data_IF_082945730321
#
_entry.id   IF_082945730321
#
_cell.length_a   1.000
_cell.length_b   1.000
_cell.length_c   1.000
_cell.angle_alpha   90.00
_cell.angle_beta   90.00
_cell.angle_gamma   90.00
#
_symmetry.space_group_name_H-M   'P 1'
#
loop_
_entity.id
_entity.type
_entity.pdbx_description
1 polymer ?
#
# COMPACT_ATOMS: atom_id res chain seq x y z
N UNK A 1 -14.69 -11.53 -31.43
CA UNK A 1 -13.14 -10.97 -30.52
C UNK A 1 -13.75 -11.24 -29.24
N UNK A 2 -12.61 -12.22 -28.87
CA UNK A 2 -12.86 -12.53 -27.43
C UNK A 2 -12.79 -11.49 -26.01
N UNK A 3 -13.88 -11.31 -25.54
CA UNK A 3 -13.91 -10.54 -24.51
C UNK A 3 -12.63 -10.58 -23.71
N UNK A 4 -11.85 -9.79 -23.37
CA UNK A 4 -10.72 -10.00 -22.39
C UNK A 4 -11.89 -9.69 -20.91
N UNK A 5 -11.65 -10.67 -20.07
CA UNK A 5 -11.88 -10.60 -18.49
C UNK A 5 -11.38 -9.52 -18.09
N UNK A 6 -10.43 -8.80 -18.33
CA UNK A 6 -9.89 -7.47 -17.12
C UNK A 6 -9.17 -7.09 -18.51
N UNK A 7 -9.51 -5.79 -18.46
CA UNK A 7 -8.75 -4.51 -19.51
C UNK A 7 -7.14 -4.71 -19.39
N UNK A 8 -6.66 -4.13 -20.15
CA UNK A 8 -5.23 -3.93 -20.23
C UNK A 8 -5.07 -2.96 -19.07
N UNK A 9 -5.96 -1.80 -19.07
CA UNK A 9 -5.32 -0.65 -18.31
C UNK A 9 -5.32 -0.88 -16.78
N UNK A 10 -6.50 -1.97 -16.14
CA UNK A 10 -6.86 -2.04 -14.98
C UNK A 10 -5.90 -2.86 -14.67
N UNK A 11 -4.72 -4.28 -15.25
CA UNK A 11 -4.15 -4.67 -15.37
C UNK A 11 -2.48 -4.21 -14.56
N UNK A 12 -2.23 -3.36 -15.85
CA UNK A 12 -0.96 -2.06 -15.44
C UNK A 12 -1.04 -1.62 -14.27
N UNK A 13 -2.55 -0.70 -14.32
CA UNK A 13 -2.53 -0.12 -12.73
C UNK A 13 -2.12 -1.27 -11.67
N UNK A 14 -2.69 -2.13 -11.61
CA UNK A 14 -2.70 -3.09 -10.44
C UNK A 14 -1.37 -3.36 -10.12
N UNK A 15 -0.62 -3.88 -11.27
CA UNK A 15 0.95 -4.66 -11.01
C UNK A 15 2.09 -3.29 -10.44
N UNK A 16 1.53 -1.87 -10.93
CA UNK A 16 2.26 -1.14 -10.58
C UNK A 16 2.08 -0.55 -9.44
N UNK A 17 0.43 -0.55 -8.34
CA UNK A 17 0.20 -0.65 -7.24
C UNK A 17 0.88 -1.24 -6.53
N UNK A 18 0.96 -2.27 -6.84
CA UNK A 18 1.65 -3.57 -6.04
C UNK A 18 2.95 -3.25 -6.09
N UNK A 19 3.53 -3.12 -7.13
CA UNK A 19 5.24 -2.83 -7.15
C UNK A 19 5.57 -1.42 -6.31
N UNK A 20 4.66 -0.43 -6.63
CA UNK A 20 4.78 0.67 -5.27
C UNK A 20 4.60 0.35 -4.26
N UNK A 21 3.48 -0.04 -3.48
CA UNK A 21 3.37 -0.41 -2.26
C UNK A 21 3.97 -1.12 -1.53
N UNK A 22 4.21 -2.61 -2.22
CA UNK A 22 5.85 -3.04 -2.08
C UNK A 22 6.98 -2.27 -1.66
N UNK A 23 7.64 -1.95 -2.73
CA UNK A 23 8.57 -1.07 -2.62
C UNK A 23 8.67 -0.29 -1.42
N UNK A 24 7.54 0.83 -0.91
CA UNK A 24 7.05 1.73 -0.27
C UNK A 24 7.55 0.63 1.31
N UNK A 25 6.67 -0.65 1.17
CA UNK A 25 6.94 -1.19 2.89
C UNK A 25 8.10 -1.96 2.87
N UNK A 26 8.83 -2.08 2.04
CA UNK A 26 10.42 -2.60 2.29
C UNK A 26 11.27 -1.06 2.51
N UNK A 27 11.17 -0.06 2.21
CA UNK A 27 11.91 1.18 2.56
C UNK A 27 11.66 1.44 3.93
N UNK A 28 10.37 0.97 4.93
CA UNK A 28 10.12 1.12 5.69
C UNK A 28 10.65 -0.16 6.68
N UNK A 29 10.80 -1.19 6.15
CA UNK A 29 11.64 -2.32 6.77
C UNK A 29 12.93 -1.96 6.58
N UNK A 30 13.30 -1.27 6.07
CA UNK A 30 15.16 -1.58 5.67
C UNK A 30 15.24 -0.57 6.88
N UNK A 31 14.69 0.71 6.69
CA UNK A 31 14.33 1.99 7.97
C UNK A 31 14.24 1.37 9.16
N UNK A 32 13.22 0.64 9.40
CA UNK A 32 12.96 0.27 10.96
C UNK A 32 13.81 -0.94 11.63
N UNK A 33 14.80 -1.57 10.58
CA UNK A 33 15.46 -3.01 11.32
C UNK A 33 17.33 -2.71 10.85
N UNK A 34 17.64 -1.87 9.91
CA UNK A 34 19.02 -1.83 9.28
C UNK A 34 19.76 -0.09 9.60
N UNK A 35 18.81 0.56 9.91
CA UNK A 35 19.42 2.18 10.22
C UNK A 35 18.51 2.73 11.40
N UNK A 36 18.00 2.20 11.93
CA UNK A 36 17.78 2.35 13.26
C UNK A 36 18.67 2.70 14.08
N UNK A 37 18.18 3.92 14.89
CA UNK A 37 19.43 4.51 15.84
C UNK A 37 20.16 3.23 16.50
N UNK A 38 19.28 1.69 16.90
CA UNK A 38 19.72 0.84 17.95
C UNK A 38 20.83 0.36 16.47
N UNK A 39 21.72 0.60 15.59
CA UNK A 39 22.09 0.16 15.02
C UNK A 39 23.43 1.15 14.63
N UNK A 40 23.47 2.22 15.46
CA UNK A 40 24.57 2.97 14.97
C UNK A 40 25.77 2.61 15.56
N UNK A 41 25.71 1.21 16.65
CA UNK A 41 27.10 0.76 16.94
C UNK A 41 27.75 -0.10 16.03
N UNK A 42 26.73 -0.62 15.42
CA UNK A 42 27.02 -1.65 14.41
C UNK A 42 27.78 -0.52 12.97
N UNK A 43 27.06 0.14 12.78
CA UNK A 43 27.97 1.44 11.58
C UNK A 43 28.88 2.12 12.32
N UNK A 44 29.20 2.30 13.26
CA UNK A 44 30.82 2.84 13.93
C UNK A 44 31.16 1.49 13.67
N UNK A 45 31.18 0.39 14.22
CA UNK A 45 32.37 -1.03 14.15
C UNK A 45 33.13 -0.67 12.80
N UNK A 46 32.10 -1.11 11.55
CA UNK A 46 32.62 -1.61 10.08
C UNK A 46 32.88 -0.67 9.38
N UNK A 47 33.00 0.95 9.81
CA UNK A 47 33.47 2.51 9.47
C UNK A 47 35.29 1.82 9.68
N UNK A 48 35.32 1.41 11.89
CA UNK A 48 36.35 1.48 12.48
C UNK A 48 37.75 0.67 11.81
N UNK A 49 36.56 -0.45 11.37
CA UNK A 49 37.36 -1.85 10.51
C UNK A 49 37.87 -1.34 9.35
N UNK A 50 37.20 0.06 8.55
CA UNK A 50 37.36 0.23 7.49
C UNK A 50 39.09 1.48 7.34
N UNK A 51 39.37 1.32 8.78
CA UNK A 51 40.56 2.69 9.43
C UNK A 51 39.93 4.08 9.70
N UNK A 52 38.39 4.48 9.60
CA UNK A 52 37.41 5.09 9.71
C UNK A 52 37.43 5.18 11.40
N UNK A 53 38.26 6.21 11.99
CA UNK A 53 37.78 6.59 13.78
C UNK A 53 36.65 7.53 13.91
N UNK A 54 35.39 7.61 14.07
CA UNK A 54 34.37 7.95 14.10
C UNK A 54 33.85 8.02 15.59
N UNK A 55 33.73 9.09 16.19
CA UNK A 55 33.38 9.59 18.05
C UNK A 55 31.64 8.89 17.38
N UNK A 56 30.76 8.61 18.87
CA UNK A 56 29.99 8.36 18.47
C UNK A 56 28.82 9.00 18.42
N UNK A 57 29.21 10.24 18.11
CA UNK A 57 28.14 11.46 17.49
C UNK A 57 28.64 11.71 16.06
N UNK A 58 29.30 11.08 15.96
CA UNK A 58 29.67 11.21 14.18
C UNK A 58 29.08 9.84 13.68
N UNK A 59 28.84 8.77 14.00
CA UNK A 59 28.37 7.60 13.92
C UNK A 59 26.72 7.74 13.52
N UNK A 60 26.20 8.81 14.58
CA UNK A 60 24.86 8.69 15.02
C UNK A 60 24.01 9.71 13.43
N UNK A 61 25.33 10.57 13.50
CA UNK A 61 24.87 11.47 12.36
C UNK A 61 25.17 10.82 10.67
N UNK A 62 26.24 10.15 11.16
CA UNK A 62 26.33 9.07 9.76
C UNK A 62 24.85 7.98 9.35
N UNK A 63 24.42 7.48 10.45
CA UNK A 63 23.13 6.34 10.39
C UNK A 63 22.04 7.31 10.14
N UNK A 64 21.88 8.33 11.18
CA UNK A 64 20.59 9.26 10.54
C UNK A 64 20.72 9.96 8.95
N UNK A 65 21.92 10.49 8.27
CA UNK A 65 21.46 10.70 6.86
C UNK A 65 21.58 9.43 6.19
N UNK A 66 21.51 8.02 6.32
CA UNK A 66 21.36 7.10 5.46
C UNK A 66 20.04 6.69 5.71
N UNK A 67 19.48 7.42 7.66
CA UNK A 67 17.75 6.94 7.50
C UNK A 67 17.10 7.82 6.56
N UNK A 68 17.61 8.85 6.59
CA UNK A 68 16.92 10.62 5.53
C UNK A 68 16.80 9.89 4.24
N UNK A 69 17.88 9.53 3.51
CA UNK A 69 17.87 8.68 2.13
C UNK A 69 16.76 7.79 2.08
N UNK A 70 16.31 7.08 2.68
CA UNK A 70 15.41 5.70 2.80
C UNK A 70 14.24 6.60 2.59
N UNK A 71 13.92 7.59 3.86
CA UNK A 71 12.47 8.20 3.74
C UNK A 71 12.50 9.26 2.70
N UNK A 72 12.95 9.81 2.08
CA UNK A 72 13.44 10.14 0.69
C UNK A 72 12.58 9.53 -0.39
N UNK A 73 13.46 8.34 -0.25
CA UNK A 73 12.71 7.28 -1.53
C UNK A 73 11.52 6.74 -0.88
N UNK A 74 10.92 6.58 0.16
CA UNK A 74 9.84 6.07 0.73
C UNK A 74 8.38 7.07 0.64
N UNK A 75 9.31 8.85 0.33
CA UNK A 75 8.64 9.83 -0.44
C UNK A 75 7.95 9.82 -1.63
N UNK A 76 8.64 8.83 -2.26
CA UNK A 76 8.62 9.14 -3.91
C UNK A 76 7.66 8.23 -4.07
N UNK A 77 7.98 6.58 -3.45
CA UNK A 77 6.64 6.11 -3.82
C UNK A 77 5.87 6.56 -3.66
N UNK A 78 5.55 7.51 -2.37
CA UNK A 78 3.65 7.52 -1.90
C UNK A 78 3.52 8.33 -2.56
N UNK A 79 4.25 9.64 -3.34
CA UNK A 79 3.97 10.16 -4.45
C UNK A 79 3.60 9.39 -5.68
N UNK A 80 4.06 8.75 -6.27
CA UNK A 80 3.94 7.60 -7.24
C UNK A 80 2.48 6.78 -7.10
N UNK A 81 2.10 6.59 -5.42
CA UNK A 81 1.06 5.82 -5.23
C UNK A 81 -0.17 6.85 -5.19
N UNK A 82 -0.22 7.94 -4.94
CA UNK A 82 -1.14 9.04 -4.90
C UNK A 82 -1.60 9.62 -6.31
N UNK A 83 -0.65 9.55 -7.21
CA UNK A 83 -0.76 9.52 -8.64
C UNK A 83 -1.69 8.28 -9.14
N UNK A 84 -1.30 6.93 -8.93
CA UNK A 84 -1.99 5.78 -9.31
C UNK A 84 -3.64 5.64 -8.89
N UNK A 85 -3.53 5.90 -7.02
CA UNK A 85 -4.82 6.54 -6.49
C UNK A 85 -5.49 7.05 -7.18
N UNK A 86 -5.01 8.60 -7.98
CA UNK A 86 -5.75 9.50 -8.20
C UNK A 86 -6.29 9.20 -9.25
N UNK A 87 -5.53 8.56 -10.18
CA UNK A 87 -5.91 7.51 -11.59
C UNK A 87 -7.05 6.67 -11.50
N UNK A 88 -6.72 6.06 -10.36
CA UNK A 88 -8.05 4.83 -10.16
C UNK A 88 -9.53 5.54 -9.72
N UNK A 89 -9.51 6.48 -8.90
CA UNK A 89 -10.42 7.26 -8.51
C UNK A 89 -11.29 8.28 -9.73
N UNK A 90 -10.71 9.00 -10.41
CA UNK A 90 -11.11 9.75 -11.80
C UNK A 90 -11.53 8.16 -12.89
N UNK A 91 -11.00 7.55 -12.98
CA UNK A 91 -11.22 6.17 -13.50
C UNK A 91 -12.55 5.42 -13.35
N UNK A 92 -13.21 5.74 -12.31
CA UNK A 92 -14.16 5.27 -11.33
C UNK A 92 -15.03 6.54 -11.76
N UNK A 93 -15.24 7.40 -11.53
CA UNK A 93 -15.75 8.34 -11.84
C UNK A 93 -16.54 8.33 -13.36
N UNK A 94 -15.83 8.08 -14.34
CA UNK A 94 -16.20 8.10 -15.68
C UNK A 94 -16.59 6.74 -16.12
N UNK A 95 -16.84 5.76 -14.88
CA UNK A 95 -17.52 4.53 -15.48
C UNK A 95 -18.73 4.82 -15.50
N UNK A 96 -19.63 4.08 -16.49
CA UNK A 96 -21.21 4.21 -16.24
C UNK A 96 -21.54 3.31 -14.62
N UNK A 97 -22.68 4.06 -14.12
CA UNK A 97 -23.69 4.00 -13.15
C UNK A 97 -23.48 2.55 -12.43
N UNK A 98 -24.06 1.13 -13.49
CA UNK A 98 -23.92 0.00 -12.89
C UNK A 98 -22.53 -0.36 -13.21
N UNK A 99 -21.30 -0.06 -13.48
CA UNK A 99 -20.40 -0.40 -12.99
C UNK A 99 -19.56 0.05 -12.05
N UNK A 100 -20.29 1.55 -10.99
CA UNK A 100 -19.13 1.88 -10.35
C UNK A 100 -19.22 0.88 -8.70
N UNK A 101 -18.31 0.80 -8.34
CA UNK A 101 -18.68 0.37 -6.79
C UNK A 101 -19.09 0.35 -6.25
N UNK A 102 -20.04 1.59 -5.67
CA UNK A 102 -20.56 1.90 -5.01
C UNK A 102 -22.07 0.94 -5.61
N UNK A 103 -22.37 0.80 -6.84
CA UNK A 103 -23.47 0.27 -7.54
C UNK A 103 -23.49 -1.17 -7.32
N UNK A 104 -22.10 -1.75 -7.09
CA UNK A 104 -21.67 -3.38 -7.30
C UNK A 104 -21.56 -3.50 -5.90
N UNK A 105 -21.42 -3.04 -4.96
CA UNK A 105 -22.08 -3.04 -3.37
C UNK A 105 -23.18 -3.27 -3.30
N UNK A 106 -23.97 -1.95 -3.56
CA UNK A 106 -25.70 -2.30 -3.93
C UNK A 106 -26.21 -3.28 -3.35
N UNK A 107 -25.61 -3.72 -5.14
CA UNK A 107 -26.54 -4.96 -5.91
C UNK A 107 -25.46 -6.07 -4.71
N UNK A 108 -24.73 -6.62 -4.38
CA UNK A 108 -24.15 -7.42 -4.04
C UNK A 108 -25.11 -7.63 -2.22
N UNK A 109 -24.69 -6.57 -1.65
CA UNK A 109 -26.28 -6.06 -0.59
C UNK A 109 -27.37 -6.67 -0.71
N UNK A 110 -28.33 -6.16 -1.89
CA UNK A 110 -29.06 -6.51 -1.90
C UNK A 110 -29.41 -7.98 -2.14
N UNK A 111 -29.00 -8.86 -3.12
CA UNK A 111 -28.80 -10.18 -3.11
C UNK A 111 -28.30 -10.80 -2.11
N UNK A 112 -27.57 -10.47 -1.32
CA UNK A 112 -27.18 -11.09 0.16
C UNK A 112 -28.21 -11.28 1.08
N UNK A 113 -28.70 -10.27 1.60
CA UNK A 113 -30.14 -9.79 2.07
C UNK A 113 -31.42 -10.46 1.61
N UNK A 114 -30.89 -11.36 0.30
CA UNK A 114 -32.54 -12.14 -0.37
C UNK A 114 -32.11 -13.24 -0.69
N UNK A 115 -31.26 -13.68 -0.55
CA UNK A 115 -30.89 -15.32 -0.98
C UNK A 115 -29.69 -15.84 0.45
N UNK A 116 -30.14 -17.08 0.45
CA UNK A 116 -29.34 -18.02 1.87
C UNK A 116 -28.12 -18.46 1.55
N UNK A 117 -27.92 -18.29 0.01
CA UNK A 117 -26.76 -19.11 -0.62
C UNK A 117 -25.25 -18.85 0.01
N UNK A 118 -24.42 -19.24 0.41
CA UNK A 118 -22.68 -19.64 0.97
C UNK A 118 -22.17 -18.59 -0.43
N UNK A 119 -22.57 -19.12 -1.64
CA UNK A 119 -21.47 -18.70 -2.42
C UNK A 119 -21.73 -16.58 -2.65
N UNK A 120 -23.15 -16.12 -2.36
CA UNK A 120 -23.61 -14.38 -2.23
C UNK A 120 -23.00 -14.22 -1.10
N UNK A 121 -22.89 -14.94 -0.17
CA UNK A 121 -21.83 -14.25 0.66
C UNK A 121 -20.24 -14.05 0.92
N UNK A 122 -19.92 -14.84 0.40
CA UNK A 122 -18.48 -14.97 -0.26
C UNK A 122 -17.98 -13.57 -1.26
N UNK A 123 -19.05 -13.40 -2.48
CA UNK A 123 -18.82 -12.26 -3.14
C UNK A 123 -19.08 -10.95 -2.19
N UNK A 124 -19.95 -10.81 -1.82
CA UNK A 124 -20.28 -9.42 -1.36
C UNK A 124 -18.44 -9.26 -0.13
N UNK A 125 -18.41 -10.60 0.75
CA UNK A 125 -16.98 -10.14 1.67
C UNK A 125 -15.74 -9.66 0.95
N UNK A 126 -15.69 -10.41 -0.04
CA UNK A 126 -14.71 -9.57 -1.13
C UNK A 126 -14.74 -8.51 -1.23
N UNK A 127 -16.10 -7.91 -1.94
CA UNK A 127 -16.34 -6.56 -2.10
C UNK A 127 -16.40 -5.70 -0.83
N UNK A 128 -16.41 -6.35 0.22
CA UNK A 128 -15.79 -4.95 1.41
C UNK A 128 -14.71 -4.84 1.67
N UNK A 129 -13.94 -6.36 1.71
CA UNK A 129 -12.19 -6.18 1.86
C UNK A 129 -11.69 -5.21 0.91
N UNK A 130 -12.06 -5.36 -0.41
CA UNK A 130 -11.99 -4.36 -1.05
C UNK A 130 -12.33 -2.69 -0.96
N UNK A 131 -13.56 -2.24 -0.70
CA UNK A 131 -13.53 -1.53 -0.10
C UNK A 131 -12.93 -0.63 1.11
N UNK A 132 -12.73 -1.15 1.99
CA UNK A 132 -11.99 -1.17 3.03
C UNK A 132 -10.89 -0.82 2.70
N UNK A 133 -9.73 -1.60 1.86
CA UNK A 133 -8.83 -1.28 1.16
C UNK A 133 -8.50 -0.29 0.46
N UNK A 134 -9.76 0.05 -0.70
CA UNK A 134 -9.58 1.31 -0.68
C UNK A 134 -9.16 3.05 0.18
N UNK A 135 -10.53 2.53 1.33
CA UNK A 135 -10.65 3.44 2.51
C UNK A 135 -8.94 3.58 3.08
N UNK A 136 -8.66 2.82 3.31
CA UNK A 136 -7.40 2.19 3.98
C UNK A 136 -6.20 2.94 3.04
N UNK A 137 -6.08 2.64 1.50
CA UNK A 137 -4.91 3.76 0.71
C UNK A 137 -5.31 4.69 0.58
N UNK A 138 -6.99 5.16 1.06
CA UNK A 138 -6.66 7.38 0.63
C UNK A 138 -6.49 7.58 2.29
N UNK A 139 -6.46 6.82 3.04
CA UNK A 139 -6.02 7.46 4.43
C UNK A 139 -4.55 7.32 4.40
N UNK A 140 -3.89 6.07 3.82
CA UNK A 140 -2.29 6.42 4.00
C UNK A 140 -1.87 7.38 2.84
N UNK A 141 -2.11 7.81 1.55
CA UNK A 141 -2.10 9.12 0.95
C UNK A 141 -2.37 10.07 1.72
N UNK A 142 -3.55 10.67 1.89
CA UNK A 142 -3.90 11.72 2.60
C UNK A 142 -2.70 11.98 3.89
N UNK A 143 -2.44 11.15 4.54
CA UNK A 143 -1.47 11.01 5.64
C UNK A 143 0.07 11.08 5.21
N UNK A 144 0.29 10.36 4.23
CA UNK A 144 1.81 10.57 3.93
C UNK A 144 2.20 11.88 3.00
N UNK A 145 1.03 12.56 2.04
CA UNK A 145 1.20 13.50 1.79
C UNK A 145 0.55 14.49 2.59
N UNK A 146 0.32 14.64 3.74
CA UNK A 146 0.32 15.93 4.98
C UNK A 146 1.85 15.89 5.75
N UNK A 147 2.41 14.86 5.44
CA UNK A 147 3.79 14.87 6.20
C UNK A 147 4.85 15.04 5.58
N UNK A 148 4.60 14.70 4.31
CA UNK A 148 5.73 15.00 3.59
C UNK A 148 5.04 16.59 2.81
N UNK A 149 4.34 17.64 3.04
CA UNK A 149 4.04 18.55 2.95
C UNK A 149 4.04 19.74 3.96
N UNK A 150 4.09 18.96 5.55
CA UNK A 150 3.99 19.46 6.34
C UNK A 150 3.83 20.68 7.09
N UNK A 151 5.39 21.22 6.58
CA UNK A 151 5.75 22.77 6.85
C UNK A 151 4.99 23.57 5.87
N UNK A 152 4.57 23.65 4.38
CA UNK A 152 4.37 24.05 3.29
C UNK A 152 2.81 23.93 3.78
N UNK A 153 1.95 23.35 4.64
CA UNK A 153 0.52 23.21 4.96
C UNK A 153 0.85 23.67 5.98
N UNK A 154 1.59 24.48 6.58
CA UNK A 154 1.61 24.94 8.43
C UNK A 154 0.99 24.15 9.57
N UNK A 155 0.89 22.63 9.28
CA UNK A 155 0.88 21.82 10.15
C UNK A 155 1.37 21.75 11.76
N UNK A 156 0.65 22.14 12.02
CA UNK A 156 1.37 21.93 14.16
C UNK A 156 2.24 21.05 14.70
N UNK A 157 3.06 20.66 14.86
CA UNK A 157 3.96 19.84 15.61
C UNK A 157 3.04 18.71 16.59
N UNK A 158 2.49 19.03 16.84
CA UNK A 158 1.42 18.10 17.73
C UNK A 158 0.45 17.43 16.35
N UNK A 159 -0.18 17.86 15.75
CA UNK A 159 -0.88 17.33 14.44
C UNK A 159 -0.22 16.63 13.72
N UNK A 160 1.36 17.18 13.14
CA UNK A 160 2.31 16.30 12.59
C UNK A 160 2.21 15.04 13.32
N UNK A 161 3.01 15.00 14.24
CA UNK A 161 2.72 13.58 15.29
C UNK A 161 1.69 12.72 15.22
N UNK A 162 0.48 13.44 15.53
CA UNK A 162 -0.70 12.05 15.10
C UNK A 162 -0.70 11.83 13.77
N UNK A 163 -0.20 12.55 12.81
CA UNK A 163 -0.86 11.90 11.62
C UNK A 163 0.20 10.92 11.16
N UNK A 164 1.61 11.42 11.98
CA UNK A 164 2.68 9.96 12.05
C UNK A 164 2.03 8.81 12.38
N UNK A 165 1.49 8.96 14.01
CA UNK A 165 1.03 8.13 14.54
C UNK A 165 0.49 6.90 13.97
N UNK A 166 -1.02 7.86 12.80
CA UNK A 166 -1.71 6.99 12.05
C UNK A 166 -1.51 6.63 10.60
N UNK A 167 -0.52 7.22 10.00
CA UNK A 167 0.20 6.55 9.12
C UNK A 167 1.18 5.48 9.16
N UNK A 168 1.78 5.52 10.51
CA UNK A 168 2.56 4.25 10.83
C UNK A 168 1.50 3.23 11.46
N UNK A 169 0.33 3.33 12.23
CA UNK A 169 -0.48 2.06 12.37
C UNK A 169 -1.18 1.70 11.39
N UNK A 170 -2.00 2.53 10.28
CA UNK A 170 -2.45 2.31 9.29
C UNK A 170 -1.43 1.04 7.92
N UNK A 171 -0.26 1.39 7.99
CA UNK A 171 0.82 0.89 7.37
C UNK A 171 0.60 -0.82 7.69
N UNK A 172 0.78 -1.45 9.41
CA UNK A 172 0.47 -2.76 9.44
C UNK A 172 -1.10 -3.39 8.98
N UNK A 173 -1.83 -2.55 8.87
CA UNK A 173 -3.14 -2.91 8.55
C UNK A 173 -2.68 -3.32 7.11
N UNK A 174 -2.19 -2.49 6.40
CA UNK A 174 -1.90 -2.61 4.49
C UNK A 174 -1.42 -3.97 4.59
N UNK A 175 -0.19 -3.99 5.30
CA UNK A 175 0.39 -5.41 5.66
C UNK A 175 -0.63 -6.38 5.69
N UNK A 176 -1.45 -6.24 6.95
CA UNK A 176 -2.07 -7.40 6.91
C UNK A 176 -3.20 -7.61 6.10
N UNK A 177 -3.10 -6.67 4.85
CA UNK A 177 -4.14 -6.85 3.80
C UNK A 177 -3.58 -7.54 2.87
N UNK A 178 -2.05 -6.72 2.51
CA UNK A 178 -1.41 -7.73 1.39
C UNK A 178 -1.48 -9.27 1.70
N UNK A 179 -1.26 -9.68 3.09
CA UNK A 179 -1.04 -11.16 3.34
C UNK A 179 -2.49 -11.59 3.14
N UNK A 180 -2.98 -11.25 3.61
CA UNK A 180 -4.87 -12.16 3.53
C UNK A 180 -5.20 -11.98 1.82
N UNK A 181 -4.83 -10.94 0.92
CA UNK A 181 -4.77 -11.03 -0.02
C UNK A 181 -4.25 -12.09 -0.93
N UNK A 182 -3.16 -12.01 -1.01
CA UNK A 182 -2.42 -13.14 -1.17
C UNK A 182 -2.47 -14.62 -1.25
N UNK A 183 -2.75 -14.55 0.46
CA UNK A 183 -3.80 -16.36 1.06
C UNK A 183 -4.98 -16.41 -0.15
N UNK A 184 -5.82 -15.33 0.01
CA UNK A 184 -6.98 -15.94 -0.90
C UNK A 184 -7.08 -15.58 -2.25
N UNK A 185 -5.73 -15.19 -2.72
CA UNK A 185 -5.90 -15.47 -4.39
C UNK A 185 -5.38 -17.29 -4.91
N UNK A 186 -4.23 -17.37 -3.58
CA UNK A 186 -3.44 -18.70 -3.63
C UNK A 186 -4.97 -20.06 -3.48
N UNK A 187 -5.59 -19.46 -2.50
CA UNK A 187 -6.84 -20.66 -2.01
C UNK A 187 -7.72 -20.19 -3.04
N UNK A 188 -8.14 -19.50 -4.04
CA UNK A 188 -8.91 -19.40 -4.96
C UNK A 188 -8.29 -20.08 -6.10
N UNK A 189 -7.24 -19.93 -6.49
CA UNK A 189 -6.55 -20.98 -7.39
C UNK A 189 -5.95 -22.33 -7.63
N UNK A 190 -6.05 -22.65 -5.97
CA UNK A 190 -6.06 -24.12 -5.86
C UNK A 190 -7.49 -24.87 -5.73
N UNK A 191 -8.35 -24.33 -5.53
CA UNK A 191 -9.71 -24.56 -5.62
C UNK A 191 -10.92 -24.66 -7.34
N UNK A 192 -12.24 -23.48 -6.90
CA UNK A 192 -12.50 -23.62 -8.08
C UNK A 192 -12.04 -22.14 -9.32
N UNK A 193 -11.50 -21.56 -9.06
CA UNK A 193 -11.36 -20.22 -9.62
C UNK A 193 -9.77 -20.17 -10.56
N UNK A 194 -9.39 -21.67 -10.93
CA UNK A 194 -7.92 -21.59 -11.67
C UNK A 194 -7.53 -20.63 -12.54
N UNK A 195 -6.50 -20.14 -12.81
CA UNK A 195 -6.12 -18.81 -13.66
C UNK A 195 -6.17 -17.67 -13.67
N UNK A 196 -6.72 -17.12 -12.07
CA UNK A 196 -6.96 -15.78 -11.78
C UNK A 196 -5.51 -15.21 -11.94
N UNK A 197 -4.70 -15.59 -11.37
CA UNK A 197 -3.60 -14.81 -11.80
C UNK A 197 -2.76 -14.67 -13.07
N UNK A 198 -2.83 -15.77 -14.14
CA UNK A 198 -2.75 -15.63 -15.53
C UNK A 198 -4.05 -14.52 -16.23
N UNK A 199 -5.34 -14.68 -15.65
CA UNK A 199 -5.81 -13.80 -16.35
C UNK A 199 -5.79 -12.26 -16.15
N UNK A 200 -4.91 -11.71 -14.50
CA UNK A 200 -4.44 -10.99 -13.96
C UNK A 200 -3.37 -10.05 -14.39
N UNK A 201 -2.38 -11.55 -15.46
CA UNK A 201 -1.38 -10.67 -16.17
C UNK A 201 -1.78 -10.80 -17.74
N UNK A 202 -2.63 -11.82 -18.28
CA UNK A 202 -3.04 -11.62 -19.55
C UNK A 202 -3.99 -11.17 -20.25
N UNK A 203 -5.22 -10.66 -19.30
CA UNK A 203 -6.58 -10.51 -19.65
C UNK A 203 -7.54 -11.40 -19.93
N UNK A 204 -7.42 -12.49 -19.48
CA UNK A 204 -8.27 -13.80 -20.32
C UNK A 204 -7.80 -15.06 -21.08
#
# INVERSE_FOLDING_TARGET
MSTKKYDLKIRIWHWLSALVITGSLLTVLINSTLLDRSQTPSVQKELQNAGVHLNAEQARAATHGLEDQVWGIHIYFGYALALLFAFRLISEAFLPKEKKLLFKIKEAYRLYRGSPLVNLRHNFFVKVIYAMFYLLLLTMVCTGLSLAFQDELGISRGIGHSIKEVHGFCMYLVLGYVVIHIIGVVFAESKDDKGIVSEMINGG
#
